data_IF_231280698067
#
_entry.id   IF_231280698067
#
_cell.length_a   1.000
_cell.length_b   1.000
_cell.length_c   1.000
_cell.angle_alpha   90.00
_cell.angle_beta   90.00
_cell.angle_gamma   90.00
#
_symmetry.space_group_name_H-M   'P 1'
#
loop_
_entity.id
_entity.type
_entity.pdbx_description
1 polymer ?
#
# COMPACT_ATOMS: atom_id res chain seq x y z
N UNK A 1 17.59 11.96 -18.04
CA UNK A 1 18.45 11.48 -16.93
C UNK A 1 18.55 9.61 -17.16
N UNK A 2 20.02 8.88 -17.12
CA UNK A 2 20.22 7.42 -16.58
C UNK A 2 20.03 7.28 -15.17
N UNK A 3 19.42 6.14 -14.47
CA UNK A 3 19.09 5.30 -13.41
C UNK A 3 20.73 5.78 -12.88
N UNK A 4 22.17 5.33 -13.29
CA UNK A 4 23.30 5.48 -12.99
C UNK A 4 23.46 6.94 -12.64
N UNK A 5 22.92 7.74 -13.05
CA UNK A 5 23.29 9.73 -13.24
C UNK A 5 22.73 9.75 -11.67
N UNK A 6 20.96 9.01 -11.85
CA UNK A 6 20.45 9.51 -10.43
C UNK A 6 20.86 9.02 -9.61
N UNK A 7 21.73 8.05 -9.26
CA UNK A 7 22.34 7.16 -8.04
C UNK A 7 23.37 7.94 -7.54
N UNK A 8 23.90 8.44 -8.41
CA UNK A 8 25.49 9.20 -8.42
C UNK A 8 24.53 10.82 -7.85
N UNK A 9 23.46 11.07 -8.11
CA UNK A 9 22.89 12.54 -7.71
C UNK A 9 22.41 12.53 -6.39
N UNK A 10 22.25 11.13 -5.88
CA UNK A 10 21.62 10.74 -4.77
C UNK A 10 23.12 10.90 -3.79
N UNK A 11 24.04 10.28 -3.89
CA UNK A 11 25.12 9.86 -3.62
C UNK A 11 25.84 11.24 -3.04
N UNK A 12 25.11 12.25 -3.67
CA UNK A 12 26.05 13.98 -3.43
C UNK A 12 25.03 14.47 -2.68
N UNK A 13 23.87 14.68 -2.92
CA UNK A 13 22.80 14.83 -1.68
C UNK A 13 22.97 14.20 -0.43
N UNK A 14 22.71 13.42 -0.50
CA UNK A 14 22.61 12.32 0.75
C UNK A 14 23.57 11.40 1.30
N UNK A 15 24.58 12.15 2.47
CA UNK A 15 25.65 11.85 2.80
C UNK A 15 25.07 10.39 3.37
N UNK A 16 23.41 9.92 3.63
CA UNK A 16 23.65 8.29 4.14
C UNK A 16 23.72 7.32 2.99
N UNK A 17 23.32 7.83 2.05
CA UNK A 17 23.09 7.16 0.68
C UNK A 17 23.61 5.25 0.53
N UNK A 18 23.38 4.61 0.92
CA UNK A 18 23.97 3.36 0.81
C UNK A 18 23.97 2.58 -0.74
N UNK A 19 24.97 2.88 -1.49
CA UNK A 19 24.79 2.40 -2.49
C UNK A 19 24.97 0.39 -2.83
N UNK A 20 25.67 0.33 -1.33
CA UNK A 20 25.70 -1.35 -1.42
C UNK A 20 23.92 -1.77 -1.28
N UNK A 21 23.00 -1.21 -0.13
CA UNK A 21 21.59 -1.48 -0.01
C UNK A 21 20.95 -1.06 -1.48
N UNK A 22 21.65 -0.13 -2.43
CA UNK A 22 20.90 0.23 -3.68
C UNK A 22 21.47 -1.32 -4.57
N UNK A 23 21.87 -1.20 -4.64
CA UNK A 23 22.39 -2.76 -5.66
C UNK A 23 21.95 -4.08 -4.86
N UNK A 24 21.91 -4.18 -3.73
CA UNK A 24 21.34 -5.49 -3.03
C UNK A 24 19.67 -5.26 -3.49
N UNK A 25 19.24 -4.87 -3.56
CA UNK A 25 17.62 -4.01 -4.17
C UNK A 25 17.69 -4.68 -5.44
N UNK A 26 18.33 -3.88 -6.28
CA UNK A 26 18.39 -3.76 -7.80
C UNK A 26 18.86 -5.44 -8.48
N UNK A 27 19.84 -6.07 -7.51
CA UNK A 27 19.65 -7.52 -7.66
C UNK A 27 18.25 -8.08 -7.87
N UNK A 28 17.40 -7.93 -6.77
CA UNK A 28 16.32 -8.80 -7.30
C UNK A 28 15.70 -8.31 -7.88
N UNK A 29 15.51 -6.63 -8.60
CA UNK A 29 14.35 -6.08 -9.09
C UNK A 29 14.86 -6.51 -10.68
N UNK A 30 16.18 -6.28 -11.46
CA UNK A 30 17.17 -6.80 -12.27
C UNK A 30 16.53 -5.52 -13.14
N UNK A 31 17.08 -3.84 -12.99
CA UNK A 31 16.68 -2.78 -13.69
C UNK A 31 18.30 -2.93 -14.01
N UNK A 32 18.13 -2.21 -15.60
CA UNK A 32 19.56 -1.81 -15.84
C UNK A 32 19.88 -0.79 -15.83
N UNK A 33 20.78 -0.21 -15.00
CA UNK A 33 21.08 1.33 -14.41
C UNK A 33 21.28 2.01 -15.86
N UNK A 34 21.99 1.53 -16.98
CA UNK A 34 22.25 2.46 -18.31
C UNK A 34 20.56 2.87 -18.91
N UNK A 35 19.99 2.23 -18.82
CA UNK A 35 18.25 3.23 -19.05
C UNK A 35 18.14 4.12 -18.50
N UNK A 36 17.45 5.05 -19.75
CA UNK A 36 17.18 6.02 -19.08
C UNK A 36 16.09 6.44 -18.34
N UNK A 37 15.56 7.15 -17.36
CA UNK A 37 14.54 7.05 -16.45
C UNK A 37 13.08 7.01 -17.08
N UNK A 38 13.11 8.17 -17.98
CA UNK A 38 11.83 8.29 -18.90
C UNK A 38 11.33 6.53 -19.97
N UNK A 39 12.18 5.70 -19.80
CA UNK A 39 12.04 5.09 -20.12
C UNK A 39 11.54 3.54 -19.54
N UNK A 40 11.35 3.54 -18.51
CA UNK A 40 10.83 2.61 -17.44
C UNK A 40 9.18 2.75 -17.20
N UNK A 41 8.99 1.18 -17.31
CA UNK A 41 7.69 1.02 -16.73
C UNK A 41 7.16 2.23 -15.29
N UNK A 42 6.02 2.48 -15.48
CA UNK A 42 5.34 2.91 -14.12
C UNK A 42 6.34 2.28 -12.89
N UNK A 43 5.79 1.01 -13.06
CA UNK A 43 6.28 -0.29 -11.82
C UNK A 43 7.39 -0.11 -11.87
N UNK A 44 8.67 -0.12 -12.96
CA UNK A 44 10.29 -0.11 -12.80
C UNK A 44 10.36 1.14 -12.37
N UNK A 45 10.24 2.37 -12.41
CA UNK A 45 10.06 4.03 -12.30
C UNK A 45 9.49 3.93 -10.36
N UNK A 46 8.46 3.20 -10.39
CA UNK A 46 8.11 3.29 -9.02
C UNK A 46 9.18 2.47 -8.12
N UNK A 47 9.75 1.20 -8.73
CA UNK A 47 11.03 0.18 -7.64
C UNK A 47 12.19 1.57 -7.77
N UNK A 48 12.34 1.95 -8.70
CA UNK A 48 13.57 3.09 -8.75
C UNK A 48 13.64 3.80 -7.77
N UNK A 49 12.15 4.31 -7.39
CA UNK A 49 12.38 5.49 -6.39
C UNK A 49 11.96 5.06 -4.94
N UNK A 50 11.65 3.84 -5.20
CA UNK A 50 11.68 3.17 -3.87
C UNK A 50 12.93 2.88 -3.33
N UNK A 51 13.68 1.92 -4.18
CA UNK A 51 15.11 1.73 -3.77
C UNK A 51 16.75 2.81 -3.68
N UNK A 52 15.80 4.03 -4.26
CA UNK A 52 16.93 5.58 -4.09
C UNK A 52 16.48 5.86 -2.78
N UNK A 53 15.16 6.25 -1.90
CA UNK A 53 14.50 6.71 -0.97
C UNK A 53 15.17 5.57 0.16
N UNK A 54 14.81 3.88 0.35
CA UNK A 54 15.12 3.22 0.98
C UNK A 54 16.75 2.84 1.33
N UNK A 55 17.32 3.36 0.14
CA UNK A 55 18.96 3.38 0.32
C UNK A 55 19.74 5.12 0.77
N UNK A 56 18.28 5.36 1.34
CA UNK A 56 19.10 6.73 2.28
C UNK A 56 18.72 6.61 3.63
N UNK A 57 18.49 5.60 4.13
CA UNK A 57 18.02 4.98 5.59
C UNK A 57 17.11 5.75 6.28
N UNK A 58 16.12 6.31 5.41
CA UNK A 58 15.44 7.32 6.38
C UNK A 58 14.42 6.78 7.89
N UNK A 59 14.43 8.13 8.43
CA UNK A 59 13.80 7.19 9.75
C UNK A 59 12.04 7.59 9.50
N UNK A 60 11.53 8.08 8.64
CA UNK A 60 9.98 7.87 8.55
C UNK A 60 9.86 8.23 6.59
N UNK A 61 8.91 7.43 6.43
CA UNK A 61 9.03 7.36 4.73
C UNK A 61 7.47 7.73 4.50
N UNK A 62 7.38 8.73 3.54
CA UNK A 62 5.79 8.59 2.50
C UNK A 62 5.64 8.19 1.86
N UNK A 63 4.85 7.35 1.37
CA UNK A 63 4.39 7.30 0.25
C UNK A 63 2.69 6.88 0.00
N UNK A 64 2.48 7.48 -0.86
CA UNK A 64 1.97 7.91 -1.98
C UNK A 64 1.00 7.18 -2.73
N UNK A 65 0.23 6.05 -2.45
CA UNK A 65 -0.29 4.72 -3.95
C UNK A 65 0.67 3.80 -4.37
N UNK A 66 2.05 3.16 -3.43
CA UNK A 66 2.78 2.92 -3.86
C UNK A 66 2.78 1.72 -4.80
N UNK A 67 1.90 1.14 -4.31
CA UNK A 67 1.29 -0.42 -4.82
C UNK A 67 0.64 -0.65 -6.49
N UNK A 68 0.09 0.81 -6.49
CA UNK A 68 -0.97 1.03 -7.58
C UNK A 68 -0.61 0.99 -8.86
N UNK A 69 -0.83 0.49 -9.68
CA UNK A 69 -0.43 -0.29 -11.29
C UNK A 69 0.78 -1.31 -11.19
N UNK A 70 1.51 -1.83 -10.54
CA UNK A 70 2.69 -2.85 -10.47
C UNK A 70 1.81 -4.37 -10.56
N UNK A 71 2.69 -4.82 -10.97
CA UNK A 71 2.25 -6.70 -11.04
C UNK A 71 2.86 -6.74 -9.22
N UNK A 72 1.98 -8.13 -9.08
CA UNK A 72 2.34 -9.15 -7.98
C UNK A 72 3.75 -8.90 -7.55
N UNK A 73 4.51 -9.52 -8.03
CA UNK A 73 6.17 -9.56 -8.06
C UNK A 73 6.91 -8.29 -7.84
N UNK A 74 6.41 -7.40 -8.09
CA UNK A 74 7.19 -5.88 -8.01
C UNK A 74 6.19 -5.31 -6.65
N UNK A 75 5.26 -5.78 -6.58
CA UNK A 75 4.60 -5.13 -4.96
C UNK A 75 5.15 -5.56 -3.78
N UNK A 76 4.91 -7.12 -3.98
CA UNK A 76 6.03 -8.09 -3.24
C UNK A 76 7.44 -7.57 -3.00
N UNK A 77 7.72 -7.60 -4.34
CA UNK A 77 9.33 -6.85 -3.51
C UNK A 77 9.77 -5.43 -2.92
N UNK A 78 8.82 -4.35 -3.37
CA UNK A 78 8.42 -3.47 -2.82
C UNK A 78 8.15 -3.26 -1.00
N UNK A 79 7.38 -4.30 -0.79
CA UNK A 79 6.82 -4.72 0.73
C UNK A 79 7.80 -5.11 1.42
N UNK A 80 9.00 -6.14 0.36
CA UNK A 80 9.37 -6.54 1.29
C UNK A 80 10.86 -6.44 1.62
N UNK A 81 11.18 -4.91 0.82
CA UNK A 81 12.40 -3.68 1.10
C UNK A 81 11.93 -3.18 2.30
N UNK A 82 10.52 -2.44 2.07
CA UNK A 82 10.04 -1.25 3.46
C UNK A 82 9.80 -2.06 4.50
N UNK A 83 9.94 -3.96 4.47
CA UNK A 83 9.50 -4.67 6.04
C UNK A 83 11.17 -4.32 6.51
N UNK A 84 12.08 -4.77 5.53
CA UNK A 84 13.60 -4.83 6.02
C UNK A 84 14.18 -3.60 6.25
N UNK A 85 14.13 -2.39 6.04
CA UNK A 85 14.42 -1.11 6.51
C UNK A 85 13.52 -0.54 7.85
N UNK A 86 12.01 -1.31 7.61
CA UNK A 86 11.44 -1.42 9.68
C UNK A 86 12.43 -2.12 10.30
N UNK A 87 12.26 -3.50 9.87
CA UNK A 87 12.74 -4.24 11.09
C UNK A 87 14.73 -4.10 11.59
N UNK A 88 15.24 -3.34 10.26
CA UNK A 88 16.99 -3.30 10.44
C UNK A 88 17.60 -1.78 10.96
N UNK A 89 16.05 -1.17 10.52
CA UNK A 89 17.13 0.45 11.03
C UNK A 89 15.92 1.06 11.67
N UNK A 90 14.58 0.66 12.39
CA UNK A 90 13.57 1.22 12.58
C UNK A 90 12.69 2.27 12.26
N UNK A 91 12.47 2.19 10.74
CA UNK A 91 11.78 3.14 10.20
C UNK A 91 10.45 3.34 10.05
N UNK A 92 10.07 4.34 10.52
CA UNK A 92 8.58 3.99 10.37
C UNK A 92 8.04 4.60 9.08
N UNK A 93 6.91 4.15 8.79
CA UNK A 93 6.28 4.39 7.66
C UNK A 93 4.86 4.39 7.55
N UNK A 94 4.42 5.44 6.73
CA UNK A 94 2.98 6.01 5.99
C UNK A 94 2.63 5.98 5.05
N UNK A 95 1.54 4.56 4.83
CA UNK A 95 1.14 4.72 3.24
C UNK A 95 -0.29 5.18 2.83
N UNK A 96 -0.40 5.42 1.81
CA UNK A 96 -1.72 5.43 1.52
C UNK A 96 -2.32 4.31 0.27
N UNK A 97 -3.13 4.14 0.87
CA UNK A 97 -3.64 3.13 -0.48
C UNK A 97 -5.46 2.69 -0.54
N UNK A 98 -5.89 2.91 -2.09
CA UNK A 98 -7.16 2.50 -1.71
C UNK A 98 -7.61 1.02 -1.76
N UNK A 99 -6.57 0.27 -1.32
CA UNK A 99 -6.78 -1.22 -1.33
C UNK A 99 -6.01 -1.68 -0.03
N UNK A 100 -7.23 -2.31 1.39
CA UNK A 100 -6.89 -2.47 2.45
C UNK A 100 -6.29 -3.78 1.87
N UNK A 101 -6.39 -4.80 1.39
CA UNK A 101 -5.85 -6.13 1.41
C UNK A 101 -4.17 -6.00 1.43
N UNK A 102 -3.70 -4.46 0.25
CA UNK A 102 -2.47 -4.07 -0.36
C UNK A 102 -1.84 -4.09 1.08
N UNK A 103 -2.95 -3.66 2.43
CA UNK A 103 -1.84 -2.83 3.97
C UNK A 103 -2.00 -3.94 4.75
N UNK A 104 -2.93 -4.21 4.63
CA UNK A 104 -3.27 -5.63 5.55
C UNK A 104 -2.34 -6.66 5.72
N UNK A 105 -1.34 -6.78 5.07
CA UNK A 105 -0.30 -8.37 5.47
C UNK A 105 0.89 -7.69 6.08
N UNK A 106 0.90 -6.23 5.76
CA UNK A 106 2.05 -5.42 6.22
C UNK A 106 2.53 -4.34 7.51
N UNK A 107 1.25 -3.50 7.14
CA UNK A 107 1.27 -2.64 8.76
C UNK A 107 0.25 -3.32 9.86
N UNK A 108 1.14 -2.59 10.68
CA UNK A 108 0.39 -2.29 12.03
C UNK A 108 -1.00 -1.88 12.33
N UNK A 109 -0.92 -0.73 11.82
CA UNK A 109 -2.29 -0.12 11.77
C UNK A 109 -3.17 1.03 10.96
N UNK A 110 -4.34 1.30 10.88
CA UNK A 110 -4.71 2.10 9.65
C UNK A 110 -5.65 3.08 10.09
N UNK A 111 -5.38 4.31 9.26
CA UNK A 111 -6.47 5.38 9.20
C UNK A 111 -7.65 5.29 8.68
N UNK A 112 -9.07 5.26 8.61
CA UNK A 112 -9.94 5.37 7.45
C UNK A 112 -10.11 7.23 7.56
N UNK A 113 -9.76 7.38 6.07
CA UNK A 113 -10.35 9.38 5.82
C UNK A 113 -11.16 9.02 4.57
N UNK A 114 -12.54 10.16 5.28
CA UNK A 114 -13.31 10.81 4.00
C UNK A 114 -13.44 11.89 4.04
N UNK A 115 -13.35 12.87 2.92
CA UNK A 115 -14.13 14.16 3.14
C UNK A 115 -13.05 14.95 3.91
N UNK A 116 -11.66 14.28 3.98
CA UNK A 116 -10.95 15.31 4.62
C UNK A 116 -10.64 14.63 6.25
N UNK A 117 -11.47 13.75 6.65
CA UNK A 117 -11.81 13.69 8.24
C UNK A 117 -11.30 12.10 8.35
N UNK A 118 -10.65 11.83 9.41
CA UNK A 118 -10.31 10.69 10.12
C UNK A 118 -11.61 9.97 10.43
N UNK A 119 -12.43 8.91 10.12
CA UNK A 119 -13.56 8.25 10.51
C UNK A 119 -13.14 7.16 11.25
N UNK A 120 -11.94 6.28 11.08
CA UNK A 120 -11.43 5.68 12.11
C UNK A 120 -9.93 5.52 11.88
N UNK A 121 -9.38 5.40 12.91
CA UNK A 121 -8.36 4.89 13.61
C UNK A 121 -7.77 3.52 14.54
N UNK A 122 -6.89 2.90 14.18
CA UNK A 122 -6.99 1.72 15.19
C UNK A 122 -5.80 0.71 14.99
N UNK A 123 -5.38 -0.39 15.45
CA UNK A 123 -4.76 -1.72 14.83
C UNK A 123 -5.08 -2.10 13.71
N UNK A 124 -4.71 -2.91 13.15
CA UNK A 124 -5.28 -3.65 11.94
C UNK A 124 -6.21 -4.30 12.67
N UNK A 125 -5.92 -5.43 13.40
CA UNK A 125 -7.02 -6.18 13.85
C UNK A 125 -8.03 -5.71 14.52
N UNK A 126 -7.99 -4.53 15.44
CA UNK A 126 -8.93 -4.07 15.74
C UNK A 126 -10.23 -3.67 14.47
N UNK A 127 -9.45 -3.46 13.27
CA UNK A 127 -10.20 -2.47 12.24
C UNK A 127 -11.25 -4.13 11.37
N UNK A 128 -10.04 -5.31 11.30
CA UNK A 128 -10.95 -6.70 10.90
C UNK A 128 -12.19 -7.04 12.23
N UNK A 129 -11.79 -6.92 13.24
CA UNK A 129 -12.86 -6.84 14.44
C UNK A 129 -14.20 -5.88 14.18
N UNK A 130 -13.84 -4.32 13.38
CA UNK A 130 -15.16 -3.66 13.43
C UNK A 130 -16.00 -3.89 13.02
N UNK A 131 -15.24 -4.23 11.54
CA UNK A 131 -15.84 -3.92 10.27
C UNK A 131 -15.82 -4.92 9.93
N UNK A 132 -17.58 -5.63 8.86
CA UNK A 132 -17.45 -6.98 8.59
C UNK A 132 -17.63 -6.94 6.98
N UNK A 133 -17.25 -7.28 6.00
CA UNK A 133 -17.78 -7.46 4.67
C UNK A 133 -18.45 -8.28 4.10
N UNK A 134 -19.74 -8.40 3.69
CA UNK A 134 -20.53 -9.05 3.67
C UNK A 134 -20.65 -9.20 2.05
N UNK A 135 -20.77 -10.11 1.57
CA UNK A 135 -21.70 -10.99 -0.18
C UNK A 135 -22.92 -11.02 -0.06
N UNK A 136 -24.19 -10.84 -0.05
CA UNK A 136 -25.28 -10.69 -0.36
C UNK A 136 -25.74 -11.12 -1.35
N UNK A 137 -26.43 -12.63 -2.02
CA UNK A 137 -27.09 -12.60 -3.22
C UNK A 137 -28.76 -12.42 -2.79
N UNK A 138 -29.60 -11.46 -3.87
CA UNK A 138 -30.92 -11.79 -4.10
C UNK A 138 -30.89 -11.88 -5.58
N UNK A 139 -32.28 -13.15 -4.89
CA UNK A 139 -33.35 -13.09 -6.74
C UNK A 139 -33.85 -12.15 -7.32
N UNK A 140 -34.23 -10.87 -6.13
CA UNK A 140 -34.66 -9.55 -7.05
C UNK A 140 -33.88 -8.44 -6.15
N UNK A 141 -34.09 -7.78 -6.89
CA UNK A 141 -33.42 -6.38 -6.57
C UNK A 141 -34.08 -5.58 -5.31
N UNK A 142 -33.21 -5.71 -4.59
CA UNK A 142 -34.01 -5.11 -3.00
C UNK A 142 -32.75 -4.09 -2.28
N UNK A 143 -32.13 -3.53 -2.98
CA UNK A 143 -31.21 -2.38 -2.59
C UNK A 143 -31.67 -1.15 -1.44
N UNK A 144 -33.07 -1.52 -1.15
CA UNK A 144 -33.91 -0.44 -0.05
C UNK A 144 -33.40 -0.74 1.16
N UNK A 145 -33.37 -2.49 1.41
CA UNK A 145 -33.08 -3.25 2.67
C UNK A 145 -31.68 -2.76 3.57
N UNK A 146 -30.96 -2.27 2.96
CA UNK A 146 -29.74 -1.81 3.10
C UNK A 146 -29.63 -0.43 3.50
N UNK A 147 -30.07 0.34 3.03
CA UNK A 147 -30.74 1.49 3.72
C UNK A 147 -31.42 2.38 5.10
N UNK A 148 -32.13 1.05 5.41
CA UNK A 148 -32.73 0.67 6.95
C UNK A 148 -32.33 -0.04 8.08
N UNK A 149 -31.12 -1.05 7.42
CA UNK A 149 -30.18 -1.67 8.38
C UNK A 149 -29.14 -0.81 9.51
N UNK A 150 -29.39 -0.66 10.34
CA UNK A 150 -28.58 -0.40 11.61
C UNK A 150 -27.18 -0.55 11.38
N UNK A 151 -26.00 0.17 11.27
CA UNK A 151 -24.50 -0.75 11.04
C UNK A 151 -24.05 -1.09 9.72
N UNK A 152 -25.04 -0.65 8.62
CA UNK A 152 -24.19 -0.51 7.54
C UNK A 152 -23.77 0.61 7.02
N UNK A 153 -22.66 0.64 6.43
CA UNK A 153 -21.64 1.74 6.27
C UNK A 153 -21.86 2.40 4.96
N UNK A 154 -21.94 1.41 4.17
CA UNK A 154 -21.90 1.14 2.59
C UNK A 154 -22.56 0.15 2.01
N UNK A 155 -22.85 0.31 0.69
CA UNK A 155 -23.21 -0.58 -0.08
C UNK A 155 -22.56 -0.67 -1.39
N UNK A 156 -22.27 -1.75 -2.69
CA UNK A 156 -22.62 -1.73 -3.56
C UNK A 156 -23.16 -2.78 -4.36
N UNK A 157 -23.47 -2.94 -5.69
CA UNK A 157 -24.24 -4.09 -6.46
C UNK A 157 -23.20 -4.36 -7.63
N UNK A 158 -23.03 -5.55 -7.80
CA UNK A 158 -22.91 -5.66 -9.45
C UNK A 158 -23.84 -7.01 -9.73
N UNK A 159 -25.05 -6.35 -10.39
CA UNK A 159 -26.15 -7.80 -10.83
C UNK A 159 -27.05 -8.10 -9.06
N UNK A 160 -27.26 -8.94 -9.25
CA UNK A 160 -27.85 -9.74 -7.87
C UNK A 160 -27.07 -10.03 -7.06
N UNK A 161 -25.34 -9.71 -7.27
CA UNK A 161 -24.29 -9.52 -5.65
C UNK A 161 -24.41 -8.20 -4.90
N UNK A 162 -24.74 -7.79 -3.57
CA UNK A 162 -24.76 -6.79 -2.96
C UNK A 162 -23.68 -7.52 -2.37
N UNK A 163 -22.26 -6.69 -2.20
CA UNK A 163 -21.04 -6.34 -1.11
C UNK A 163 -21.92 -5.15 0.22
N UNK A 164 -21.51 -5.71 0.96
CA UNK A 164 -21.84 -4.88 2.12
C UNK A 164 -21.09 -4.84 3.25
N UNK A 165 -20.73 -3.29 3.41
CA UNK A 165 -19.53 -3.37 4.76
C UNK A 165 -20.29 -2.75 6.25
N UNK A 166 -20.65 -3.24 6.95
CA UNK A 166 -21.33 -3.08 8.57
C UNK A 166 -19.87 -3.56 9.47
N UNK A 167 -20.63 -2.16 9.96
CA UNK A 167 -19.86 -2.07 11.76
C UNK A 167 -20.67 -2.69 12.56
N UNK A 168 -20.04 -3.03 14.10
CA UNK A 168 -20.30 -3.69 15.22
C UNK A 168 -20.48 -5.56 14.60
N UNK A 169 -20.41 -6.02 13.91
CA UNK A 169 -20.69 -7.56 13.55
C UNK A 169 -19.65 -8.46 14.10
N UNK A 170 -18.59 -8.48 14.76
CA UNK A 170 -17.96 -9.08 14.74
C UNK A 170 -18.40 -10.57 15.96
N UNK A 171 -19.00 -11.53 15.62
CA UNK A 171 -19.24 -12.61 15.80
C UNK A 171 -20.30 -13.22 14.16
N UNK A 172 -19.42 -14.18 13.71
CA UNK A 172 -20.26 -15.26 12.79
C UNK A 172 -21.37 -15.50 13.96
N UNK A 173 -22.89 -15.59 13.41
CA UNK A 173 -23.81 -16.46 13.92
C UNK A 173 -23.74 -17.89 13.20
#
# INVERSE_FOLDING_TARGET
YHIDEMVEFYKQIYPTFDEKVFRDYNQSIGLDVSKRIKELSKGQAMSLASMLNLSIHPKVMIMDEPMSGLDVIAQKQIKDFIVNEVDMNGMSVLISSHYLKDLESFCDSASMMKDGKILYHGTMDQMKERFTKLQVVFEESRSEIFKELSGVITYSNLRSVYTVILEGYGEPI
#
